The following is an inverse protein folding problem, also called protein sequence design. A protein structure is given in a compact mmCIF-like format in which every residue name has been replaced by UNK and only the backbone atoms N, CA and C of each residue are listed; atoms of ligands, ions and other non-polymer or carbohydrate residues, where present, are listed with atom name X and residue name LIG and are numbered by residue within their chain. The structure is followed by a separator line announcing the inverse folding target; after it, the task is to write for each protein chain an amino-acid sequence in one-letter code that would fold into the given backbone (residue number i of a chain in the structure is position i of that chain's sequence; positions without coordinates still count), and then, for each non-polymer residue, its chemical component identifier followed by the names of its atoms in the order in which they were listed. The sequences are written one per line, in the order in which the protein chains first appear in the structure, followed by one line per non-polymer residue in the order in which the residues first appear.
data_IF_687147982687
#
_entry.id   IF_687147982687
#
_cell.length_a   1.000
_cell.length_b   1.000
_cell.length_c   1.000
_cell.angle_alpha   90.00
_cell.angle_beta   90.00
_cell.angle_gamma   90.00
#
_symmetry.space_group_name_H-M   'P 1'
#
loop_
_entity.id
_entity.type
_entity.pdbx_description
1 polymer ?
#
# COMPACT_ATOMS: atom_id res chain seq x y z
N UNK A 1 -37.70 2.66 15.65
CA UNK A 1 -36.87 2.13 15.09
C UNK A 1 -35.47 3.37 14.94
N UNK A 2 -34.49 3.46 15.88
CA UNK A 2 -33.40 4.31 15.61
C UNK A 2 -31.95 3.73 15.04
N UNK A 3 -31.60 3.68 13.87
CA UNK A 3 -30.29 3.45 13.56
C UNK A 3 -29.36 4.85 13.93
N UNK A 4 -28.83 3.62 14.86
CA UNK A 4 -27.62 4.96 15.46
C UNK A 4 -26.73 4.09 16.07
N UNK A 5 -24.90 4.08 14.93
CA UNK A 5 -23.93 4.48 15.23
C UNK A 5 -22.83 3.91 13.98
N UNK A 6 -22.81 5.32 13.08
CA UNK A 6 -21.60 5.46 13.06
C UNK A 6 -20.70 5.87 13.94
N UNK A 7 -19.97 4.73 13.97
CA UNK A 7 -18.50 4.65 14.77
C UNK A 7 -17.78 4.73 13.27
N UNK A 8 -17.22 6.09 13.59
CA UNK A 8 -16.14 6.66 12.35
C UNK A 8 -15.19 5.63 13.22
N UNK A 9 -14.24 4.68 12.69
CA UNK A 9 -13.21 4.57 12.36
C UNK A 9 -11.94 5.00 12.00
N UNK A 10 -11.85 6.32 12.24
CA UNK A 10 -10.47 6.68 11.83
C UNK A 10 -9.86 5.41 11.99
N UNK A 11 -9.32 4.25 10.55
CA UNK A 11 -8.51 3.49 9.95
C UNK A 11 -7.44 3.60 10.98
N UNK A 12 -7.11 2.20 11.47
CA UNK A 12 -6.01 1.96 12.15
C UNK A 12 -4.32 2.22 11.94
N UNK A 13 -3.67 1.22 12.32
CA UNK A 13 -2.38 1.25 11.69
C UNK A 13 -2.33 0.86 10.30
N UNK A 14 -2.32 0.14 9.90
CA UNK A 14 -2.51 -0.47 8.61
C UNK A 14 -3.44 0.62 7.96
N UNK A 15 -4.54 1.01 7.67
CA UNK A 15 -5.18 2.17 7.09
C UNK A 15 -4.64 3.36 6.79
N UNK A 16 -4.23 3.65 7.62
CA UNK A 16 -2.88 5.03 7.90
C UNK A 16 -1.63 4.74 7.49
N UNK A 17 -1.17 3.67 7.28
CA UNK A 17 -0.04 3.42 6.07
C UNK A 17 -0.35 3.23 4.60
N UNK A 18 -1.12 2.69 4.47
CA UNK A 18 -1.54 2.62 3.06
C UNK A 18 -2.18 3.78 2.72
N UNK A 19 -2.58 4.77 3.28
CA UNK A 19 -2.83 6.10 2.95
C UNK A 19 -1.72 6.98 3.13
N UNK A 20 -0.39 6.69 3.19
CA UNK A 20 0.46 7.59 3.12
C UNK A 20 1.40 6.90 2.31
N UNK A 21 1.27 5.80 1.88
CA UNK A 21 1.83 5.27 0.66
C UNK A 21 1.08 5.51 -0.43
N UNK A 22 0.32 5.37 -0.62
CA UNK A 22 -0.78 5.72 -2.15
C UNK A 22 -0.30 6.86 -2.48
N UNK A 23 0.47 7.62 -1.84
CA UNK A 23 0.70 9.44 -1.87
C UNK A 23 2.43 8.94 -2.75
N UNK A 24 3.09 8.33 -2.08
CA UNK A 24 4.22 8.38 -2.68
C UNK A 24 4.31 7.08 -4.13
N UNK A 25 4.98 8.18 -5.21
CA UNK A 25 5.53 7.32 -6.52
C UNK A 25 6.18 6.12 -6.22
N UNK A 26 7.14 6.33 -5.71
CA UNK A 26 7.80 4.81 -5.77
C UNK A 26 6.64 3.39 -5.20
N UNK A 27 5.52 3.87 -4.35
CA UNK A 27 4.94 3.09 -4.14
C UNK A 27 3.76 2.48 -5.37
N UNK A 28 3.46 3.51 -6.23
CA UNK A 28 3.40 3.14 -7.66
C UNK A 28 3.61 2.46 -8.41
N UNK A 29 5.24 2.95 -8.11
CA UNK A 29 5.80 1.81 -9.06
C UNK A 29 5.68 0.46 -8.59
N UNK A 30 6.20 0.15 -7.29
CA UNK A 30 5.65 -1.29 -6.57
C UNK A 30 4.24 -1.65 -7.12
N UNK A 31 3.08 -0.93 -7.10
CA UNK A 31 2.09 -1.81 -7.46
C UNK A 31 1.84 -1.53 -9.38
N UNK A 32 2.58 -1.16 -9.52
CA UNK A 32 2.57 -1.47 -11.37
C UNK A 32 3.43 -2.58 -12.21
N UNK A 33 4.91 -2.56 -11.07
CA UNK A 33 5.28 -3.73 -11.32
C UNK A 33 4.74 -4.80 -10.39
N UNK A 34 4.26 -5.11 -9.32
CA UNK A 34 3.67 -6.03 -8.54
C UNK A 34 2.41 -6.74 -8.91
N UNK A 35 1.69 -6.18 -9.30
CA UNK A 35 0.54 -6.20 -9.82
C UNK A 35 -0.07 -6.15 -11.45
N UNK A 36 1.19 -5.40 -12.36
CA UNK A 36 1.23 -5.08 -13.51
C UNK A 36 -0.12 -4.26 -14.00
N UNK A 37 -0.38 -3.68 -13.21
CA UNK A 37 -1.21 -2.37 -13.63
C UNK A 37 -0.55 -1.26 -13.76
N UNK A 38 -1.31 0.25 -14.05
CA UNK A 38 -0.91 1.81 -14.23
C UNK A 38 -1.50 2.06 -13.28
N UNK A 39 -0.44 2.87 -12.04
CA UNK A 39 -1.13 3.64 -11.76
C UNK A 39 -0.82 5.32 -11.33
N UNK A 40 -1.29 5.99 -11.91
CA UNK A 40 -1.02 7.16 -12.19
C UNK A 40 -1.34 8.30 -11.34
N UNK A 41 -2.41 8.11 -10.38
CA UNK A 41 -2.87 8.65 -9.53
C UNK A 41 -3.27 8.21 -8.04
N UNK A 42 -3.25 8.63 -6.61
CA UNK A 42 -3.28 8.28 -5.26
C UNK A 42 -4.60 7.36 -5.35
N UNK A 43 -6.07 7.96 -6.31
CA UNK A 43 -7.55 7.35 -6.16
C UNK A 43 -7.09 5.71 -6.85
N UNK A 44 -6.02 6.20 -7.83
CA UNK A 44 -6.03 4.81 -8.74
C UNK A 44 -5.11 3.83 -7.77
N UNK A 45 -4.04 4.31 -6.61
CA UNK A 45 -3.43 3.08 -5.96
C UNK A 45 -4.34 2.79 -4.78
N UNK A 46 -5.10 3.45 -3.96
CA UNK A 46 -6.21 3.25 -3.38
C UNK A 46 -6.95 2.07 -4.02
N UNK A 47 -7.87 2.54 -4.96
CA UNK A 47 -8.63 1.56 -5.77
C UNK A 47 -7.16 -0.29 -5.79
N UNK A 48 -6.48 0.24 -6.66
CA UNK A 48 -5.63 -1.01 -6.60
C UNK A 48 -5.65 -1.93 -5.68
N UNK A 49 -5.33 -1.09 -4.34
CA UNK A 49 -5.21 -1.80 -2.96
C UNK A 49 -6.21 -2.09 -2.52
N UNK A 50 -7.76 -2.01 -2.45
CA UNK A 50 -8.55 -3.02 -2.74
C UNK A 50 -9.08 -3.81 -3.60
N UNK A 51 -8.66 -3.42 -4.66
CA UNK A 51 -8.78 -4.82 -5.87
C UNK A 51 -7.67 -5.97 -4.96
N UNK A 52 -6.90 -5.97 -5.04
CA UNK A 52 -5.65 -6.90 -4.91
C UNK A 52 -5.89 -7.59 -3.19
N UNK A 53 -6.17 -6.48 -2.22
CA UNK A 53 -6.37 -6.59 -0.80
C UNK A 53 -7.90 -7.59 -0.64
N UNK A 54 -8.84 -7.45 -1.23
CA UNK A 54 -9.65 -8.18 -1.47
C UNK A 54 -10.53 -7.12 -0.08
N UNK A 55 -10.61 -5.96 -0.26
CA UNK A 55 -11.10 -5.34 1.20
C UNK A 55 -12.16 -4.29 0.24
N UNK A 56 -13.41 -3.66 0.73
CA UNK A 56 -13.92 -2.67 1.10
C UNK A 56 -13.31 -1.46 1.36
N UNK A 57 -12.57 -1.39 2.41
CA UNK A 57 -12.38 -0.17 2.81
C UNK A 57 -10.86 -0.67 3.60
N UNK A 58 -10.34 0.75 3.80
CA UNK A 58 -8.90 0.34 4.37
C UNK A 58 -8.93 0.18 5.76
N UNK A 59 -9.91 0.38 6.08
CA UNK A 59 -10.00 0.52 7.26
C UNK A 59 -10.40 -1.57 8.13
N UNK A 60 -11.03 -2.40 6.98
CA UNK A 60 -10.73 -3.65 6.93
C UNK A 60 -9.57 -4.26 7.15
N UNK A 61 -8.58 -3.79 6.98
CA UNK A 61 -6.96 -4.20 7.03
C UNK A 61 -6.85 -4.55 8.82
N UNK A 62 -7.68 -3.16 9.40
CA UNK A 62 -7.43 -3.21 10.76
C UNK A 62 -8.40 -3.81 11.94
N UNK A 63 -9.58 -4.27 11.10
CA UNK A 63 -10.19 -4.56 11.90
C UNK A 63 -10.59 -6.16 11.80
N UNK A 64 -9.99 -6.95 10.42
CA UNK A 64 -10.08 -8.51 10.07
C UNK A 64 -8.32 -8.84 10.06
N UNK A 65 -8.08 -9.81 10.50
CA UNK A 65 -6.84 -10.35 10.94
C UNK A 65 -6.54 -11.14 9.64
N UNK A 66 -7.70 -11.96 8.78
CA UNK A 66 -7.14 -12.25 7.64
C UNK A 66 -7.26 -10.83 6.70
N UNK A 67 -7.45 -9.96 6.56
CA UNK A 67 -7.17 -8.89 5.88
C UNK A 67 -5.47 -7.92 6.06
N UNK A 68 -5.38 -8.40 7.29
CA UNK A 68 -3.99 -7.45 8.02
C UNK A 68 -3.30 -8.87 7.12
N UNK A 69 -3.18 -10.04 7.43
CA UNK A 69 -2.35 -10.94 7.17
C UNK A 69 -1.93 -10.86 5.39
N UNK A 70 -3.03 -10.73 4.72
CA UNK A 70 -2.93 -10.34 2.86
C UNK A 70 -2.32 -9.05 2.84
N UNK A 71 -2.69 -7.85 3.70
CA UNK A 71 -2.23 -6.69 3.93
C UNK A 71 -0.43 -7.01 3.51
N UNK A 72 -0.33 -7.91 4.70
CA UNK A 72 1.21 -8.14 5.11
C UNK A 72 2.08 -8.44 3.99
N UNK A 73 1.53 -9.83 3.33
CA UNK A 73 1.99 -10.60 2.20
C UNK A 73 1.80 -10.04 1.06
N UNK A 74 1.00 -9.60 0.44
CA UNK A 74 0.55 -8.64 -0.48
C UNK A 74 1.21 -7.57 -0.90
N UNK A 75 1.59 -6.70 0.10
CA UNK A 75 1.85 -4.82 0.20
C UNK A 75 2.97 -5.15 1.19
N UNK A 76 3.22 -5.16 2.37
CA UNK A 76 4.19 -4.55 3.05
C UNK A 76 5.31 -5.55 3.40
N UNK A 77 5.50 -6.35 2.57
CA UNK A 77 6.84 -7.41 2.45
C UNK A 77 7.37 -7.48 1.24
N UNK A 78 6.35 -7.36 0.48
CA UNK A 78 7.09 -7.18 -1.01
C UNK A 78 7.50 -5.43 -1.32
N UNK A 79 6.55 -4.41 -0.94
CA UNK A 79 6.91 -3.53 -1.20
C UNK A 79 8.22 -2.89 0.04
N UNK A 80 9.09 -3.67 1.03
CA UNK A 80 10.21 -3.83 1.77
C UNK A 80 10.92 -3.95 0.80
N UNK A 81 10.93 -5.20 0.51
CA UNK A 81 12.08 -5.70 -0.85
C UNK A 81 12.47 -5.19 -2.08
N UNK A 82 11.14 -4.35 -2.34
CA UNK A 82 11.47 -3.44 -4.00
C UNK A 82 12.15 -2.18 -3.27
N UNK A 83 11.56 -1.60 -2.03
CA UNK A 83 12.53 -0.57 -1.59
C UNK A 83 13.89 -0.87 -1.62
N UNK A 84 14.33 -1.98 -0.44
CA UNK A 84 15.72 -2.23 -0.61
C UNK A 84 16.83 -2.37 -2.07
N UNK A 85 15.74 -3.37 -2.67
CA UNK A 85 16.54 -3.37 -4.10
C UNK A 85 16.72 -1.83 -5.22
N UNK A 86 15.40 -0.80 -5.04
CA UNK A 86 15.67 0.37 -5.80
C UNK A 86 16.64 0.97 -5.06
N UNK A 87 16.69 1.01 -3.31
CA UNK A 87 17.69 2.02 -2.85
C UNK A 87 19.21 1.41 -2.91
N UNK A 88 18.77 0.25 -2.94
CA UNK A 88 20.45 -0.72 -3.61
C UNK A 88 21.16 -0.05 -4.92
N UNK A 89 19.99 0.06 -6.04
CA UNK A 89 20.68 0.46 -7.31
C UNK A 89 20.81 1.60 -6.82
N UNK A 90 19.89 2.86 -6.11
CA UNK A 90 20.78 3.97 -6.59
C UNK A 90 21.92 4.29 -5.72
N UNK A 91 22.59 3.22 -4.77
CA UNK A 91 23.73 3.43 -4.13
C UNK A 91 24.96 3.19 -5.02
N UNK A 92 24.64 2.48 -6.07
CA UNK A 92 25.37 2.01 -7.11
C UNK A 92 26.41 3.08 -7.84
N UNK A 93 25.31 4.16 -8.44
CA UNK A 93 24.96 5.17 -9.60
C UNK A 93 26.58 5.98 -8.81
N UNK A 94 26.92 6.31 -7.74
CA UNK A 94 27.38 7.05 -7.32
C UNK A 94 28.67 7.04 -7.01
N UNK A 95 29.38 5.74 -7.29
CA UNK A 95 30.58 5.43 -7.55
C UNK A 95 31.40 4.77 -8.75
N UNK A 96 30.46 5.76 -10.08
CA UNK A 96 31.72 5.58 -11.26
C UNK A 96 32.10 7.36 -12.13
N UNK A 97 32.53 7.93 -11.02
CA UNK A 97 33.25 9.35 -11.31
C UNK A 97 34.09 9.40 -9.94
N UNK A 98 34.99 8.87 -10.42
CA UNK A 98 36.77 9.86 -9.91
C UNK A 98 37.58 8.28 -11.05
#
# INVERSE_FOLDING_TARGET
MPQMMGTSHKGGMNARWIAMRCKERSFWTFLAEAFGTRVRSEEEAVATVYLFGCVDSRAEFDTSPEAANRFHQLFRRPYADFVDRTTTQHAKDIHHVV
#
